data_IF_790635873153
#
_entry.id   IF_790635873153
#
_cell.length_a   1.000
_cell.length_b   1.000
_cell.length_c   1.000
_cell.angle_alpha   90.00
_cell.angle_beta   90.00
_cell.angle_gamma   90.00
#
_symmetry.space_group_name_H-M   'P 1'
#
loop_
_entity.id
_entity.type
_entity.pdbx_description
1 polymer ?
#
# COMPACT_ATOMS: atom_id res chain seq x y z
N UNK A 1 7.73 -28.56 -6.81
CA UNK A 1 8.57 -27.29 -6.48
C UNK A 1 8.19 -26.02 -6.04
N UNK A 2 7.96 -26.30 -4.53
CA UNK A 2 7.67 -25.85 -4.06
C UNK A 2 8.29 -24.58 -3.08
N UNK A 3 8.05 -23.56 -3.95
CA UNK A 3 8.55 -22.10 -3.65
C UNK A 3 7.73 -21.31 -2.66
N UNK A 4 7.41 -21.36 -1.58
CA UNK A 4 6.55 -20.24 -0.67
C UNK A 4 7.51 -19.76 -0.17
N UNK A 5 8.13 -18.47 -0.46
CA UNK A 5 8.85 -17.49 -0.13
C UNK A 5 7.64 -16.79 0.70
N UNK A 6 7.94 -16.41 2.38
CA UNK A 6 7.22 -15.89 3.55
C UNK A 6 6.68 -14.06 2.49
N UNK A 7 5.77 -13.76 2.42
CA UNK A 7 5.78 -12.61 2.22
C UNK A 7 6.59 -11.62 2.88
N UNK A 8 7.03 -10.74 2.18
CA UNK A 8 8.16 -9.99 3.00
C UNK A 8 7.20 -8.66 3.72
N UNK A 9 7.65 -8.07 4.89
CA UNK A 9 6.97 -6.65 5.45
C UNK A 9 6.79 -5.88 4.72
N UNK A 10 7.24 -5.47 3.24
CA UNK A 10 7.59 -4.99 2.42
C UNK A 10 6.23 -5.41 1.40
N UNK A 11 6.56 -6.89 0.69
CA UNK A 11 5.19 -7.09 0.49
C UNK A 11 3.69 -7.05 0.64
N UNK A 12 3.50 -7.00 2.58
CA UNK A 12 2.33 -6.71 2.69
C UNK A 12 1.98 -5.27 3.09
N UNK A 13 2.94 -4.37 2.84
CA UNK A 13 2.52 -3.04 3.03
C UNK A 13 2.16 -2.82 1.66
N UNK A 14 2.71 -3.25 0.50
CA UNK A 14 2.24 -3.06 -1.21
C UNK A 14 0.86 -3.45 -1.39
N UNK A 15 0.93 -4.55 -0.65
CA UNK A 15 -0.38 -5.35 -1.25
C UNK A 15 -1.56 -4.87 -0.16
N UNK A 16 -1.57 -3.52 0.81
CA UNK A 16 -2.31 -2.99 1.75
C UNK A 16 -3.02 -1.43 0.73
N UNK A 17 -1.61 -1.06 0.37
CA UNK A 17 -1.13 0.04 -0.88
C UNK A 17 -2.02 -0.01 -1.44
N UNK A 18 -2.05 -1.40 -2.62
CA UNK A 18 -2.94 -1.69 -3.36
C UNK A 18 -4.35 -2.11 -3.07
N UNK A 19 -4.73 -2.44 -2.38
CA UNK A 19 -6.65 -2.25 -2.16
C UNK A 19 -6.72 -0.73 -1.93
N UNK A 20 -6.33 -0.19 -0.70
CA UNK A 20 -6.46 1.47 -0.85
C UNK A 20 -5.92 2.15 -1.34
N UNK A 21 -5.49 1.98 -2.80
CA UNK A 21 -5.29 2.76 -3.85
C UNK A 21 -6.64 2.22 -4.62
N UNK A 22 -7.29 0.83 -4.86
CA UNK A 22 -8.16 0.14 -5.81
C UNK A 22 -9.43 1.01 -4.73
N UNK A 23 -9.60 0.77 -3.69
CA UNK A 23 -10.74 1.76 -2.96
C UNK A 23 -10.71 3.24 -3.01
N UNK A 24 -9.94 3.59 -2.79
CA UNK A 24 -10.01 5.42 -3.40
C UNK A 24 -10.53 5.48 -4.78
N UNK A 25 -10.02 4.84 -5.53
CA UNK A 25 -10.32 4.85 -7.40
C UNK A 25 -11.62 4.79 -7.36
N UNK A 26 -12.31 3.17 -6.57
CA UNK A 26 -13.54 3.10 -6.87
C UNK A 26 -14.72 4.20 -6.04
N UNK A 27 -14.00 4.45 -4.75
CA UNK A 27 -14.41 5.73 -4.43
C UNK A 27 -14.94 6.99 -4.75
N UNK A 28 -13.67 7.75 -6.00
CA UNK A 28 -13.91 8.70 -6.82
C UNK A 28 -14.83 8.74 -7.23
N UNK A 29 -15.62 7.74 -7.76
CA UNK A 29 -17.25 7.91 -8.43
C UNK A 29 -17.71 7.79 -7.98
N UNK A 30 -18.45 7.42 -6.39
CA UNK A 30 -18.93 8.05 -5.69
C UNK A 30 -19.07 9.02 -4.96
N UNK A 31 -18.00 9.01 -3.86
CA UNK A 31 -17.42 9.78 -3.02
C UNK A 31 -16.37 10.44 -2.74
N UNK A 32 -15.62 11.38 -3.45
CA UNK A 32 -14.69 12.06 -3.10
C UNK A 32 -14.03 12.21 -1.95
N UNK A 33 -14.97 12.92 -0.83
CA UNK A 33 -14.40 12.40 0.00
C UNK A 33 -13.48 11.69 0.80
N UNK A 34 -14.16 10.78 0.71
CA UNK A 34 -13.81 8.74 0.86
C UNK A 34 -12.60 8.51 -0.25
N UNK A 35 -12.39 8.83 -0.91
CA UNK A 35 -11.47 8.93 -1.75
C UNK A 35 -10.36 9.27 -1.66
N UNK A 36 -10.60 10.70 -1.26
CA UNK A 36 -8.83 11.67 -0.76
C UNK A 36 -8.96 11.19 0.64
N UNK A 37 -9.37 10.63 1.41
CA UNK A 37 -8.97 10.22 2.45
C UNK A 37 -8.10 8.54 2.32
N UNK A 38 -8.47 7.82 1.69
CA UNK A 38 -7.70 6.86 1.35
C UNK A 38 -7.01 6.72 0.54
N UNK A 39 -6.48 7.99 -0.38
CA UNK A 39 -5.24 8.20 -1.06
C UNK A 39 -4.30 8.65 0.11
N UNK A 40 -4.51 9.22 0.98
CA UNK A 40 -3.73 9.84 2.21
C UNK A 40 -3.07 8.56 2.70
N UNK A 41 -4.17 8.01 3.36
CA UNK A 41 -4.04 6.56 3.47
C UNK A 41 -2.54 5.67 3.13
N UNK A 42 -3.03 5.61 1.90
CA UNK A 42 -2.51 4.79 0.82
C UNK A 42 -0.85 5.56 0.47
N UNK A 43 -0.36 6.91 0.47
CA UNK A 43 0.56 7.70 0.58
C UNK A 43 1.72 7.56 1.83
N UNK A 44 0.67 7.53 2.86
CA UNK A 44 1.72 7.17 4.62
C UNK A 44 2.33 5.89 4.41
N UNK A 45 1.44 4.73 3.72
CA UNK A 45 2.11 3.38 3.66
C UNK A 45 3.18 3.23 2.27
N UNK A 46 3.03 3.78 1.75
CA UNK A 46 4.21 3.90 0.51
C UNK A 46 5.41 4.64 1.17
N UNK A 47 5.19 5.74 2.21
CA UNK A 47 6.43 5.84 3.01
C UNK A 47 6.96 5.61 3.99
N UNK A 48 5.75 4.07 4.41
CA UNK A 48 6.63 3.04 5.52
C UNK A 48 7.54 2.20 4.42
N UNK A 49 6.70 1.77 2.97
CA UNK A 49 7.51 1.14 2.09
C UNK A 49 8.86 1.35 1.92
N UNK A 50 8.99 2.92 1.45
CA UNK A 50 10.42 3.55 1.13
C UNK A 50 11.39 3.30 2.34
N UNK A 51 10.65 3.74 3.53
CA UNK A 51 11.51 3.67 4.76
C UNK A 51 12.24 2.35 5.10
N UNK A 52 11.58 1.10 5.29
CA UNK A 52 11.40 -0.34 5.09
C UNK A 52 12.63 -0.57 4.03
N UNK A 53 12.66 -0.36 2.90
CA UNK A 53 13.08 -0.40 1.29
C UNK A 53 14.73 0.31 2.14
N UNK A 54 14.88 1.72 2.43
CA UNK A 54 16.01 2.17 2.92
C UNK A 54 16.74 1.60 4.16
N UNK A 55 16.07 1.21 5.06
CA UNK A 55 16.51 0.36 6.17
C UNK A 55 17.14 -1.30 5.52
N UNK A 56 16.23 -2.04 4.72
CA UNK A 56 16.79 -3.37 4.52
C UNK A 56 18.02 -3.27 3.47
N UNK A 57 18.18 -2.08 2.94
CA UNK A 57 19.68 -1.84 2.10
C UNK A 57 20.89 -1.14 2.48
N UNK A 58 20.78 -1.40 4.10
CA UNK A 58 21.99 -0.79 4.84
C UNK A 58 22.58 -2.06 5.20
#
# INVERSE_FOLDING_TARGET
>A
MGWFRKKTEEEKLIEQYDKLVKEAHRLSHSDRKASDAKQAEAEELWQKVEALRSQQQS
#
